data_IF_027291880181
#
_entry.id   IF_027291880181
#
_cell.length_a   1.000
_cell.length_b   1.000
_cell.length_c   1.000
_cell.angle_alpha   90.00
_cell.angle_beta   90.00
_cell.angle_gamma   90.00
#
_symmetry.space_group_name_H-M   'P 1'
#
loop_
_entity.id
_entity.type
_entity.pdbx_description
1 polymer ?
#
# COMPACT_ATOMS: atom_id res chain seq x y z
N UNK A 1 -1.75 25.76 -3.05
CA UNK A 1 -1.11 24.42 -3.29
C UNK A 1 -1.59 24.10 -3.99
N UNK A 2 -0.81 23.23 -4.91
CA UNK A 2 -1.92 22.08 -5.14
C UNK A 2 -1.58 20.94 -4.65
N UNK A 3 -2.66 20.25 -3.97
CA UNK A 3 -2.83 18.81 -3.77
C UNK A 3 -2.11 17.84 -4.17
N UNK A 4 -0.75 17.09 -3.94
CA UNK A 4 -0.90 16.02 -4.53
C UNK A 4 -1.60 14.48 -4.27
N UNK A 5 -1.54 13.65 -5.29
CA UNK A 5 -2.64 12.56 -4.95
C UNK A 5 -2.25 11.96 -3.95
N UNK A 6 -0.95 12.02 -3.39
CA UNK A 6 -0.23 11.54 -1.86
C UNK A 6 -1.41 12.25 -0.74
N UNK A 7 -1.45 13.36 -0.92
CA UNK A 7 -2.39 13.67 0.21
C UNK A 7 -3.69 13.54 -0.12
N UNK A 8 -3.96 13.32 -0.83
CA UNK A 8 -5.99 13.07 -0.86
C UNK A 8 -5.68 11.58 -0.06
N UNK A 9 -5.11 10.59 -1.13
CA UNK A 9 -5.25 9.48 -0.30
C UNK A 9 -4.33 9.38 1.27
N UNK A 10 -3.74 10.29 1.76
CA UNK A 10 -4.02 9.95 2.97
C UNK A 10 -4.95 10.86 4.00
N UNK A 11 -5.78 11.84 3.27
CA UNK A 11 -6.50 12.65 4.03
C UNK A 11 -7.77 11.53 4.22
N UNK A 12 -7.82 10.70 3.01
CA UNK A 12 -8.98 9.28 2.73
C UNK A 12 -8.64 8.46 3.90
N UNK A 13 -7.34 8.21 4.00
CA UNK A 13 -7.50 7.04 5.31
C UNK A 13 -7.50 7.79 6.35
N UNK A 14 -7.19 8.90 6.68
CA UNK A 14 -7.33 9.62 7.67
C UNK A 14 -9.09 9.67 8.49
N UNK A 15 -9.79 9.82 7.37
CA UNK A 15 -11.50 9.45 7.64
C UNK A 15 -11.87 8.49 7.57
N UNK A 16 -11.38 7.26 6.90
CA UNK A 16 -11.53 5.84 7.00
C UNK A 16 -11.36 5.54 8.45
N UNK A 17 -10.24 6.13 9.14
CA UNK A 17 -9.68 5.68 10.59
C UNK A 17 -11.02 5.99 11.77
N UNK A 18 -11.28 7.71 11.42
CA UNK A 18 -12.31 8.05 12.25
C UNK A 18 -13.63 7.42 12.06
N UNK A 19 -13.99 7.17 10.69
CA UNK A 19 -15.16 5.71 10.97
C UNK A 19 -15.09 4.90 11.00
N UNK A 20 -13.83 3.99 11.03
CA UNK A 20 -13.20 2.82 11.95
C UNK A 20 -13.70 2.60 13.54
N UNK A 21 -13.42 4.46 14.03
CA UNK A 21 -13.53 4.31 15.72
C UNK A 21 -15.02 4.36 15.91
N UNK A 22 -15.92 5.03 15.14
CA UNK A 22 -16.98 5.30 14.81
C UNK A 22 -17.51 3.78 15.31
N UNK A 23 -17.66 2.71 13.82
CA UNK A 23 -17.98 1.47 14.02
C UNK A 23 -17.66 0.80 15.06
N UNK A 24 -16.21 0.94 15.76
CA UNK A 24 -15.90 0.20 17.01
C UNK A 24 -17.14 0.50 17.96
N UNK A 25 -16.84 1.95 18.16
CA UNK A 25 -18.19 2.58 19.43
C UNK A 25 -19.65 1.83 19.02
N UNK A 26 -20.20 1.72 18.16
CA UNK A 26 -21.15 0.64 17.61
C UNK A 26 -21.53 -0.57 18.24
N UNK A 27 -20.43 -1.28 17.54
CA UNK A 27 -20.16 -2.67 17.48
C UNK A 27 -19.96 -3.02 19.24
N UNK A 28 -19.33 -2.25 20.08
CA UNK A 28 -19.58 -2.26 21.32
C UNK A 28 -20.72 -2.46 22.10
N UNK A 29 -21.11 -1.25 21.76
CA UNK A 29 -23.05 -0.75 21.85
C UNK A 29 -23.79 -1.76 21.71
N UNK A 30 -23.49 -2.21 20.43
CA UNK A 30 -23.99 -3.86 20.28
C UNK A 30 -23.70 -4.78 20.78
N UNK A 31 -22.66 -4.99 21.16
CA UNK A 31 -22.42 -6.09 22.16
C UNK A 31 -22.76 -6.02 23.63
N UNK A 32 -23.14 -5.09 24.25
CA UNK A 32 -23.43 -4.50 25.48
C UNK A 32 -25.10 -4.90 25.98
N UNK A 33 -25.89 -4.25 24.88
CA UNK A 33 -27.19 -4.46 24.65
C UNK A 33 -27.71 -5.85 24.73
N UNK A 34 -27.14 -6.71 23.72
CA UNK A 34 -27.15 -7.79 23.60
C UNK A 34 -26.72 -9.25 24.29
N UNK A 35 -27.17 -9.67 25.19
CA UNK A 35 -26.89 -10.73 26.10
C UNK A 35 -26.32 -12.05 25.64
N UNK A 36 -27.01 -12.17 24.69
CA UNK A 36 -26.41 -13.50 23.87
C UNK A 36 -25.72 -13.18 22.45
N UNK A 37 -24.55 -13.28 22.39
CA UNK A 37 -23.69 -12.81 21.12
C UNK A 37 -23.69 -13.61 19.77
N UNK A 38 -24.68 -15.00 20.12
CA UNK A 38 -24.60 -15.58 18.91
C UNK A 38 -25.53 -15.66 18.19
N UNK A 39 -26.68 -14.53 18.60
CA UNK A 39 -27.69 -14.00 17.50
C UNK A 39 -27.76 -12.53 17.26
N UNK A 40 -26.65 -12.04 17.61
CA UNK A 40 -26.81 -10.38 17.43
C UNK A 40 -26.08 -10.28 15.84
N UNK A 41 -27.18 -10.08 15.08
CA UNK A 41 -27.26 -9.59 13.68
C UNK A 41 -26.54 -7.86 13.91
N UNK A 42 -27.17 -6.91 14.28
CA UNK A 42 -26.33 -6.15 14.96
C UNK A 42 -25.01 -5.61 14.98
N UNK A 43 -24.52 -6.63 16.08
CA UNK A 43 -22.73 -6.99 16.14
C UNK A 43 -22.37 -7.70 14.66
N UNK A 44 -22.27 -8.74 14.17
CA UNK A 44 -22.43 -9.01 12.69
C UNK A 44 -22.23 -8.43 11.87
N UNK A 45 -23.15 -7.21 12.04
CA UNK A 45 -23.15 -6.51 10.42
C UNK A 45 -22.11 -5.46 11.15
N UNK A 46 -22.19 -4.61 12.35
CA UNK A 46 -20.99 -4.00 12.74
C UNK A 46 -19.40 -4.53 12.35
N UNK A 47 -19.19 -5.26 12.62
CA UNK A 47 -18.28 -6.22 12.39
C UNK A 47 -17.57 -6.55 10.96
N UNK A 48 -18.77 -7.07 10.40
CA UNK A 48 -18.70 -6.77 8.49
C UNK A 48 -18.01 -5.62 8.27
N UNK A 49 -18.70 -4.57 8.37
CA UNK A 49 -18.55 -3.30 8.24
C UNK A 49 -17.48 -2.76 8.83
N UNK A 50 -16.38 -3.03 10.00
CA UNK A 50 -15.38 -2.79 10.35
C UNK A 50 -14.10 -3.81 9.35
N UNK A 51 -14.20 -4.72 9.24
CA UNK A 51 -13.54 -5.47 8.11
C UNK A 51 -13.57 -4.91 7.04
N UNK A 52 -14.39 -4.31 6.32
CA UNK A 52 -14.62 -3.41 4.69
C UNK A 52 -14.00 -2.60 5.03
N UNK A 53 -13.78 -1.57 6.24
CA UNK A 53 -13.32 -0.40 5.95
C UNK A 53 -11.46 -0.71 6.34
N UNK A 54 -11.28 -1.63 7.05
CA UNK A 54 -10.07 -2.14 7.43
C UNK A 54 -9.49 -2.19 5.79
N UNK A 55 -10.05 -3.33 5.28
CA UNK A 55 -9.67 -3.48 4.03
C UNK A 55 -9.18 -2.55 3.50
N UNK A 56 -10.22 -1.73 2.66
CA UNK A 56 -10.05 -0.35 1.97
C UNK A 56 -9.08 0.70 2.25
N UNK A 57 -8.45 0.63 3.65
CA UNK A 57 -7.40 1.36 4.41
C UNK A 57 -5.87 0.58 4.28
N UNK A 58 -6.35 -1.29 4.02
CA UNK A 58 -4.91 -1.36 3.74
C UNK A 58 -4.60 -1.12 2.23
N UNK A 59 -5.77 -1.25 1.52
CA UNK A 59 -5.35 -1.24 -0.12
C UNK A 59 -4.92 0.11 -0.63
N UNK A 60 -5.32 1.18 -0.06
CA UNK A 60 -5.05 2.56 0.11
C UNK A 60 -3.39 2.52 0.51
N UNK A 61 -3.30 2.12 1.79
CA UNK A 61 -2.10 2.36 2.48
C UNK A 61 -0.96 1.65 1.19
N UNK A 62 -0.85 0.30 0.39
CA UNK A 62 -0.35 -0.60 -0.88
C UNK A 62 -0.84 0.40 -1.54
N UNK A 63 -1.56 1.31 -2.17
CA UNK A 63 -1.42 2.30 -3.24
C UNK A 63 -0.10 3.74 -2.85
N UNK A 64 -0.57 4.11 -1.52
CA UNK A 64 0.82 4.79 -1.66
C UNK A 64 2.50 4.85 -1.39
N UNK A 65 2.50 3.30 -0.88
CA UNK A 65 3.92 2.67 -1.05
C UNK A 65 4.08 2.43 -2.86
N UNK A 66 2.93 1.79 -3.61
CA UNK A 66 3.57 1.24 -4.87
C UNK A 66 3.53 2.93 -5.70
N UNK A 67 2.94 4.14 -5.33
CA UNK A 67 3.57 4.87 -6.06
C UNK A 67 4.82 5.85 -5.56
N UNK A 68 5.42 5.45 -3.85
CA UNK A 68 6.19 6.36 -3.60
C UNK A 68 7.76 5.20 -4.66
N UNK A 69 7.07 3.87 -4.64
CA UNK A 69 8.27 2.91 -5.27
C UNK A 69 8.55 3.44 -6.58
N UNK A 70 7.36 4.06 -7.40
CA UNK A 70 7.59 4.19 -8.92
C UNK A 70 8.39 5.46 -9.09
N UNK A 71 8.25 6.40 -8.04
CA UNK A 71 9.46 7.68 -8.19
C UNK A 71 10.75 7.45 -7.57
N UNK A 72 11.28 6.33 -7.04
CA UNK A 72 12.36 5.54 -6.87
C UNK A 72 12.86 4.98 -8.39
N UNK A 73 12.23 4.00 -8.75
CA UNK A 73 12.83 3.92 -10.16
C UNK A 73 12.91 4.47 -11.48
N UNK A 74 12.36 5.80 -11.24
CA UNK A 74 12.61 6.53 -12.54
C UNK A 74 13.93 7.06 -12.23
N UNK A 75 14.44 7.77 -11.50
CA UNK A 75 15.65 8.14 -10.95
C UNK A 75 16.92 7.84 -11.00
N UNK A 76 16.72 5.77 -11.45
CA UNK A 76 17.44 4.73 -11.30
C UNK A 76 18.02 4.53 -12.82
N UNK A 77 17.82 5.18 -14.19
CA UNK A 77 17.81 5.37 -15.28
C UNK A 77 19.07 6.21 -15.44
N UNK A 78 20.35 5.31 -14.98
CA UNK A 78 21.90 5.69 -14.95
C UNK A 78 22.21 5.37 -16.52
N UNK A 79 22.20 5.87 -17.63
CA UNK A 79 23.12 5.57 -18.76
C UNK A 79 24.02 4.74 -18.43
N UNK A 80 23.91 3.47 -18.64
CA UNK A 80 25.12 2.73 -18.23
C UNK A 80 25.72 3.43 -20.09
N UNK A 81 26.90 4.14 -20.34
CA UNK A 81 27.59 3.64 -21.18
C UNK A 81 28.01 2.35 -21.68
N UNK A 82 27.32 1.82 -22.67
CA UNK A 82 27.96 0.71 -23.11
C UNK A 82 29.18 0.92 -23.47
N UNK A 83 30.03 -0.59 -22.61
CA UNK A 83 31.47 -0.40 -22.75
C UNK A 83 31.77 -1.38 -23.80
N UNK A 84 32.84 -0.51 -25.19
CA UNK A 84 32.70 -1.16 -26.46
C UNK A 84 33.69 -1.95 -26.05
N UNK A 85 33.69 -3.38 -26.10
CA UNK A 85 34.36 -4.61 -26.07
C UNK A 85 35.87 -3.87 -27.15
N UNK A 86 37.14 -3.53 -26.66
CA UNK A 86 38.20 -3.91 -27.46
C UNK A 86 38.52 -5.04 -27.77
N UNK A 87 38.64 -5.47 -28.97
CA UNK A 87 38.46 -6.32 -29.30
C UNK A 87 40.48 -6.37 -29.58
N UNK A 88 41.01 -6.91 -28.60
CA UNK A 88 42.06 -6.95 -28.30
C UNK A 88 42.63 -8.14 -29.02
N UNK A 89 43.11 -7.86 -30.32
CA UNK A 89 43.74 -8.90 -31.31
C UNK A 89 45.06 -9.68 -30.61
N UNK A 90 44.59 -10.75 -29.95
CA UNK A 90 45.33 -12.38 -29.61
C UNK A 90 46.15 -12.65 -30.94
N UNK A 91 47.46 -12.29 -30.58
CA UNK A 91 48.33 -13.01 -31.98
C UNK A 91 49.03 -13.94 -31.29
N UNK A 92 49.06 -15.44 -32.06
CA UNK A 92 49.94 -16.44 -31.38
C UNK A 92 51.19 -16.24 -31.61
N UNK A 93 51.58 -16.42 -30.59
CA UNK A 93 53.49 -16.16 -30.52
C UNK A 93 53.70 -17.96 -31.69
N UNK A 94 54.31 -17.33 -32.79
CA UNK A 94 54.74 -18.84 -33.69
C UNK A 94 56.11 -19.29 -33.12
N UNK A 95 56.24 -20.45 -32.32
CA UNK A 95 57.05 -21.08 -32.36
C UNK A 95 56.92 -22.45 -32.77
N UNK A 96 57.37 -22.52 -34.02
CA UNK A 96 57.99 -23.46 -35.15
C UNK A 96 58.52 -22.77 -36.29
#
# INVERSE_FOLDING_TARGET
MKETKIDKLRNEIINLRKEREEIIFEKGLAAEDNKDLRENFAYDYWFEKEMLVSSRIKYLIGMIEELSKKDKLKKKIIKVKRVEKTKEKFEPHKWL
#
